data_IF_728053003856
#
_entry.id   IF_728053003856
#
_cell.length_a   1.000
_cell.length_b   1.000
_cell.length_c   1.000
_cell.angle_alpha   90.00
_cell.angle_beta   90.00
_cell.angle_gamma   90.00
#
_symmetry.space_group_name_H-M   'P 1'
#
loop_
_entity.id
_entity.type
_entity.pdbx_description
1 polymer ?
#
# COMPACT_ATOMS: atom_id res chain seq x y z
N UNK A 1 15.55 6.18 -13.27
CA UNK A 1 16.27 5.60 -12.99
C UNK A 1 15.96 5.19 -11.81
N UNK A 2 15.00 6.00 -11.05
CA UNK A 2 15.12 5.93 -9.31
C UNK A 2 14.04 4.72 -9.34
N UNK A 3 12.89 4.80 -9.76
CA UNK A 3 11.67 3.83 -10.37
C UNK A 3 12.18 2.20 -10.45
N UNK A 4 13.19 2.05 -11.14
CA UNK A 4 13.74 0.95 -11.36
C UNK A 4 14.39 0.13 -10.57
N UNK A 5 15.26 1.05 -9.56
CA UNK A 5 16.17 -0.03 -8.86
C UNK A 5 14.52 0.26 -7.43
N UNK A 6 13.94 0.93 -6.75
CA UNK A 6 12.78 0.44 -6.24
C UNK A 6 12.34 -0.81 -6.64
N UNK A 7 11.90 -1.36 -8.46
CA UNK A 7 11.58 -2.23 -8.16
C UNK A 7 12.78 -3.76 -8.90
N UNK A 8 13.62 -3.74 -8.39
CA UNK A 8 15.29 -4.18 -8.41
C UNK A 8 14.54 -5.12 -7.29
N UNK A 9 14.55 -4.06 -6.34
CA UNK A 9 14.94 -4.28 -4.71
C UNK A 9 13.72 -4.50 -4.08
N UNK A 10 12.86 -4.46 -4.93
CA UNK A 10 11.14 -4.82 -3.68
C UNK A 10 10.85 -6.17 -3.14
N UNK A 11 11.76 -6.89 -3.81
CA UNK A 11 11.72 -8.40 -2.99
C UNK A 11 12.25 -8.61 -1.65
N UNK A 12 13.13 -7.60 -1.65
CA UNK A 12 13.91 -7.67 0.09
C UNK A 12 13.22 -6.84 0.82
N UNK A 13 12.81 -5.83 0.59
CA UNK A 13 11.72 -5.08 1.08
C UNK A 13 10.66 -5.46 2.25
N UNK A 14 10.99 -5.20 3.65
CA UNK A 14 9.91 -5.56 4.75
C UNK A 14 8.43 -4.35 4.43
N UNK A 15 7.96 -5.21 5.41
CA UNK A 15 6.10 -4.38 5.55
C UNK A 15 6.44 -2.78 5.60
N UNK A 16 7.48 -2.12 6.30
CA UNK A 16 7.64 -0.76 6.79
C UNK A 16 8.23 -0.15 5.48
N UNK A 17 8.79 -0.64 4.38
CA UNK A 17 9.92 -0.37 3.88
C UNK A 17 8.80 0.12 2.26
N UNK A 18 8.14 -1.47 2.32
CA UNK A 18 6.83 -1.11 1.07
C UNK A 18 6.21 -0.54 1.42
N UNK A 19 5.62 0.20 2.94
CA UNK A 19 4.53 1.12 3.17
C UNK A 19 5.36 2.46 2.83
N UNK A 20 6.55 2.81 2.83
CA UNK A 20 7.29 4.03 2.89
C UNK A 20 7.57 4.12 1.38
N UNK A 21 7.69 2.97 0.12
CA UNK A 21 7.78 3.48 -0.78
C UNK A 21 6.72 4.01 -1.68
N UNK A 22 5.12 3.01 -0.99
CA UNK A 22 3.86 3.55 -1.53
C UNK A 22 3.81 4.82 -1.09
N UNK A 23 3.57 5.23 0.00
CA UNK A 23 3.47 6.55 0.71
C UNK A 23 4.33 7.80 0.16
N UNK A 24 5.49 7.26 -0.51
CA UNK A 24 6.96 8.12 -1.31
C UNK A 24 5.95 8.38 -2.33
N UNK A 25 5.88 7.77 -3.04
CA UNK A 25 4.73 7.19 -4.66
C UNK A 25 3.08 7.97 -4.49
N UNK A 26 2.82 8.09 -3.77
CA UNK A 26 1.71 9.07 -3.44
C UNK A 26 2.11 10.44 -3.23
N UNK A 27 2.88 10.66 -2.51
CA UNK A 27 3.19 12.32 -1.97
C UNK A 27 3.80 12.76 -3.28
N UNK A 28 4.46 12.01 -3.60
CA UNK A 28 5.35 12.15 -4.87
C UNK A 28 4.60 12.52 -6.42
N UNK A 29 3.10 12.35 -6.39
CA UNK A 29 2.44 12.12 -7.46
C UNK A 29 2.64 11.16 -8.50
N UNK A 30 3.69 10.11 -7.99
CA UNK A 30 4.24 9.49 -8.89
C UNK A 30 3.32 8.32 -9.38
N UNK A 31 1.86 8.14 -9.77
CA UNK A 31 0.98 7.35 -10.14
C UNK A 31 0.96 6.57 -11.30
N UNK A 32 1.84 7.62 -12.46
CA UNK A 32 2.26 7.14 -13.37
C UNK A 32 3.56 5.67 -13.87
N UNK A 33 3.99 6.03 -12.37
CA UNK A 33 4.60 4.43 -12.35
C UNK A 33 4.20 3.02 -11.79
N UNK A 34 2.88 2.70 -12.69
CA UNK A 34 2.00 1.92 -12.26
C UNK A 34 2.76 0.57 -12.24
N UNK A 35 3.60 0.31 -13.07
CA UNK A 35 4.82 -1.01 -13.26
C UNK A 35 5.68 -0.77 -11.98
N UNK A 36 6.16 -0.33 -11.55
CA UNK A 36 6.52 -0.17 -10.38
C UNK A 36 5.93 -0.40 -8.52
N UNK A 37 4.55 0.63 -9.13
CA UNK A 37 3.16 0.41 -7.87
C UNK A 37 3.13 -1.08 -8.13
N UNK A 38 2.79 -1.86 -8.90
CA UNK A 38 2.73 -3.00 -9.43
C UNK A 38 3.38 -4.16 -8.44
N UNK A 39 4.55 -3.99 -8.80
CA UNK A 39 5.34 -4.76 -8.08
C UNK A 39 5.93 -4.78 -6.67
N UNK A 40 5.34 -3.48 -6.42
CA UNK A 40 5.25 -3.17 -4.48
C UNK A 40 4.66 -3.61 -4.30
N UNK A 41 3.28 -4.03 -4.47
CA UNK A 41 1.82 -4.26 -4.09
C UNK A 41 1.96 -5.66 -4.66
N UNK A 42 2.65 -6.34 -5.14
CA UNK A 42 3.04 -8.18 -5.69
C UNK A 42 3.52 -8.49 -4.08
N UNK A 43 4.51 -7.89 -3.67
CA UNK A 43 5.62 -7.71 -2.77
C UNK A 43 4.92 -7.92 -1.68
N UNK A 44 4.22 -6.84 -1.32
CA UNK A 44 3.47 -6.63 -0.43
C UNK A 44 2.54 -7.57 0.48
N UNK A 45 2.05 -8.11 -0.78
CA UNK A 45 1.16 -9.21 -0.82
C UNK A 45 1.62 -10.55 -0.57
N UNK A 46 2.56 -10.94 -0.51
CA UNK A 46 3.42 -12.11 -0.12
C UNK A 46 4.02 -12.09 1.22
N UNK A 47 4.02 -10.32 1.99
CA UNK A 47 4.14 -10.32 3.23
C UNK A 47 3.38 -9.55 3.97
N UNK A 48 1.82 -9.64 3.98
CA UNK A 48 1.01 -9.08 4.30
C UNK A 48 0.69 -9.40 5.75
N UNK A 49 0.96 -10.87 5.79
CA UNK A 49 0.37 -10.67 7.20
C UNK A 49 1.41 -10.67 8.45
N UNK A 50 2.62 -9.44 8.12
CA UNK A 50 3.51 -9.08 8.94
C UNK A 50 3.09 -7.41 8.92
N UNK A 51 2.41 -6.99 8.05
CA UNK A 51 1.71 -5.74 7.66
C UNK A 51 0.25 -5.49 8.78
N UNK A 52 1.19 -4.61 10.26
CA UNK A 52 0.61 -3.95 11.41
C UNK A 52 -0.51 -3.11 11.07
N UNK A 53 -1.46 -2.49 11.79
CA UNK A 53 -2.80 -1.76 11.38
C UNK A 53 -2.30 -0.55 11.51
N UNK A 54 -1.01 -0.13 11.29
CA UNK A 54 -0.27 1.73 10.45
C UNK A 54 0.42 1.43 9.25
N UNK A 55 1.05 -0.10 8.92
CA UNK A 55 1.35 -0.62 7.29
C UNK A 55 0.07 -0.59 6.46
N UNK A 56 -0.84 -1.55 7.12
CA UNK A 56 -2.24 -1.38 5.87
C UNK A 56 -2.97 -0.15 6.15
N UNK A 57 -3.47 0.89 6.94
CA UNK A 57 -3.53 2.49 6.78
C UNK A 57 -2.56 3.15 6.09
N UNK A 58 -1.70 2.86 6.42
CA UNK A 58 -1.05 3.87 5.22
C UNK A 58 -0.56 3.43 3.88
N UNK A 59 -0.80 2.06 3.52
CA UNK A 59 -0.83 1.84 2.71
C UNK A 59 -2.21 1.98 1.77
N UNK A 60 -3.65 2.21 2.63
CA UNK A 60 -4.75 2.18 1.82
C UNK A 60 -4.55 3.19 1.58
N UNK A 61 -4.18 4.31 2.29
CA UNK A 61 -4.15 5.47 2.26
C UNK A 61 -3.13 6.19 0.75
N UNK A 62 -2.60 5.63 0.54
CA UNK A 62 -1.19 6.07 -0.51
C UNK A 62 -1.97 5.09 -1.86
N UNK A 63 -2.95 3.84 -1.87
CA UNK A 63 -3.21 3.72 -2.89
C UNK A 63 -4.44 4.20 -3.34
N UNK A 64 -5.14 5.21 -2.14
CA UNK A 64 -6.89 6.05 -2.49
C UNK A 64 -5.68 6.96 -3.25
N UNK A 65 -5.04 7.61 -2.82
CA UNK A 65 -3.85 9.38 -3.25
C UNK A 65 -3.78 8.91 -4.69
N UNK A 66 -2.90 7.83 -4.90
CA UNK A 66 -2.45 7.73 -6.26
C UNK A 66 -3.66 7.16 -7.41
N UNK A 67 -4.87 7.17 -6.94
CA UNK A 67 -6.24 6.73 -7.47
C UNK A 67 -5.76 5.83 -7.99
N UNK A 68 -6.83 4.65 -7.63
CA UNK A 68 -6.99 3.54 -8.34
C UNK A 68 -7.40 3.21 -9.38
N UNK A 69 -5.92 2.53 -10.24
CA UNK A 69 -6.70 2.07 -11.57
C UNK A 69 -7.13 0.78 -12.10
N UNK A 70 -7.95 0.64 -12.52
CA UNK A 70 -8.51 -0.51 -13.37
C UNK A 70 -7.18 -1.77 -12.88
N UNK A 71 -5.82 -1.95 -13.14
CA UNK A 71 -4.79 -2.42 -12.92
C UNK A 71 -4.87 -2.71 -11.64
N UNK A 72 -5.05 -1.89 -10.72
CA UNK A 72 -4.50 -1.67 -8.93
C UNK A 72 -5.84 -2.01 -8.06
N UNK A 73 -6.86 -1.66 -8.99
CA UNK A 73 -8.44 -1.85 -8.02
C UNK A 73 -8.51 -3.61 -7.44
N UNK A 74 -8.27 -4.07 -7.74
CA UNK A 74 -7.82 -5.58 -7.31
C UNK A 74 -7.27 -5.70 -5.92
N UNK A 75 -5.90 -5.00 -5.83
CA UNK A 75 -5.07 -4.51 -4.96
C UNK A 75 -6.17 -3.72 -3.43
N UNK A 76 -7.11 -2.56 -4.49
CA UNK A 76 -7.24 -2.02 -3.34
C UNK A 76 -8.55 -2.67 -2.55
N UNK A 77 -9.01 -3.40 -3.22
CA UNK A 77 -9.75 -4.40 -2.54
C UNK A 77 -9.16 -5.20 -1.71
N UNK A 78 -8.07 -6.05 -1.83
CA UNK A 78 -7.24 -6.85 -1.11
C UNK A 78 -7.26 -6.44 -0.08
N UNK A 79 -6.80 -4.81 -0.30
CA UNK A 79 -6.41 -4.02 1.64
C UNK A 79 -7.25 -3.89 2.04
N UNK A 80 -8.49 -3.74 1.71
CA UNK A 80 -9.38 -3.36 2.33
C UNK A 80 -10.05 -5.03 3.01
N UNK A 81 -9.67 -6.03 2.60
CA UNK A 81 -10.24 -7.03 2.83
C UNK A 81 -9.26 -7.86 4.21
N UNK A 82 -8.50 -7.18 4.17
CA UNK A 82 -6.98 -7.94 5.12
C UNK A 82 -7.27 -6.61 5.79
N UNK A 83 -7.78 -5.52 6.11
CA UNK A 83 -7.93 -4.09 7.04
C UNK A 83 -9.01 -4.73 7.86
N UNK A 84 -10.07 -5.29 7.32
CA UNK A 84 -11.29 -5.62 7.72
C UNK A 84 -10.36 -7.23 9.04
N UNK A 85 -9.74 -8.36 8.37
CA UNK A 85 -9.32 -8.87 9.22
C UNK A 85 -8.66 -8.64 10.54
N UNK A 86 -8.21 -7.90 10.25
CA UNK A 86 -7.29 -7.11 11.60
C UNK A 86 -7.67 -5.56 12.37
N UNK A 87 -8.82 -5.65 12.61
CA UNK A 87 -10.31 -3.99 12.60
C UNK A 87 -9.52 -4.05 14.46
N UNK A 88 -9.31 -5.47 14.88
CA UNK A 88 -8.57 -5.35 16.75
C UNK A 88 -7.40 -4.90 16.83
N UNK A 89 -6.47 -4.81 15.63
CA UNK A 89 -5.40 -4.24 15.59
C UNK A 89 -5.16 -2.64 15.90
N UNK A 90 -6.06 -2.26 15.39
CA UNK A 90 -6.19 -0.70 14.38
C UNK A 90 -6.23 0.52 15.66
N UNK A 91 -6.19 1.42 16.10
CA UNK A 91 -5.97 2.65 16.44
C UNK A 91 -7.58 3.18 15.75
N UNK A 92 -7.89 4.57 16.99
CA UNK A 92 -8.88 5.32 16.04
C UNK A 92 -8.19 5.88 14.95
N UNK A 93 -6.92 6.35 15.15
CA UNK A 93 -6.43 6.79 13.86
C UNK A 93 -6.03 6.12 12.77
N UNK A 94 -5.58 4.92 13.12
CA UNK A 94 -5.10 4.17 11.60
C UNK A 94 -6.45 3.85 11.23
N UNK A 95 -8.22 3.61 12.24
CA UNK A 95 -9.40 3.48 11.63
C UNK A 95 -9.97 4.53 10.22
N UNK A 96 -9.48 5.60 11.35
CA UNK A 96 -9.90 7.14 10.53
C UNK A 96 -9.24 7.13 8.94
N UNK A 97 -7.92 6.62 8.68
CA UNK A 97 -7.16 6.55 7.79
C UNK A 97 -8.02 5.81 6.68
N UNK A 98 -7.99 4.62 6.73
CA UNK A 98 -9.00 3.28 6.07
C UNK A 98 -9.67 3.55 5.64
N UNK A 99 -11.00 4.34 7.08
CA UNK A 99 -12.16 4.78 6.58
C UNK A 99 -12.31 6.27 5.35
N UNK A 100 -11.20 6.75 4.97
CA UNK A 100 -10.74 8.27 4.32
C UNK A 100 -10.63 7.67 2.96
N UNK A 101 -9.86 6.56 3.20
CA UNK A 101 -8.94 5.76 1.58
C UNK A 101 -9.95 5.06 1.32
N UNK A 102 -11.20 4.69 1.70
CA UNK A 102 -11.71 3.54 1.37
C UNK A 102 -13.46 4.13 1.42
N UNK A 103 -14.03 4.61 1.95
CA UNK A 103 -15.17 5.20 2.42
C UNK A 103 -15.59 6.51 0.99
#
# INVERSE_FOLDING_TARGET
>A
QLTALVRKYASICNNMELTNCLWAFATLDMRNEEDTILRLLETAVEHIDSFDARCLSVSAWALAKMGCTERQWSWCRFWADVTLKKLEEFDTRDMTMVVWAFG
#
